data_IF_740980260204
#
_entry.id   IF_740980260204
#
_cell.length_a   1.000
_cell.length_b   1.000
_cell.length_c   1.000
_cell.angle_alpha   90.00
_cell.angle_beta   90.00
_cell.angle_gamma   90.00
#
_symmetry.space_group_name_H-M   'P 1'
#
loop_
_entity.id
_entity.type
_entity.pdbx_description
1 polymer ?
#
# COMPACT_ATOMS: atom_id res chain seq x y z
N UNK A 1 7.32 3.24 21.09
CA UNK A 1 7.15 1.74 20.58
C UNK A 1 6.38 1.16 21.95
N UNK A 2 5.37 0.33 21.00
CA UNK A 2 4.67 -0.32 22.46
C UNK A 2 5.34 -1.68 22.61
N UNK A 3 5.58 -2.25 24.27
CA UNK A 3 5.80 -3.28 24.50
C UNK A 3 5.12 -4.76 24.37
N UNK A 4 5.57 -5.32 23.84
CA UNK A 4 4.59 -6.53 23.19
C UNK A 4 5.02 -7.76 24.57
N UNK A 5 3.84 -7.76 24.86
CA UNK A 5 3.96 -9.36 26.29
C UNK A 5 3.41 -10.27 25.36
N UNK A 6 4.98 -11.48 26.06
CA UNK A 6 4.75 -12.61 25.55
C UNK A 6 3.96 -13.54 26.46
N UNK A 7 2.61 -14.13 25.83
CA UNK A 7 1.90 -14.95 26.40
C UNK A 7 2.02 -16.50 26.06
N UNK A 8 2.82 -16.51 25.30
CA UNK A 8 3.28 -18.35 24.96
C UNK A 8 4.58 -18.20 23.88
N UNK A 9 5.50 -19.31 24.56
CA UNK A 9 6.46 -19.33 23.56
C UNK A 9 5.80 -20.22 22.73
N UNK A 10 6.58 -19.52 21.22
CA UNK A 10 6.38 -20.54 19.53
C UNK A 10 6.98 -19.97 18.41
N UNK A 11 7.91 -20.66 17.24
CA UNK A 11 8.41 -20.53 16.72
C UNK A 11 8.18 -20.25 15.05
N UNK A 12 8.50 -19.44 14.27
CA UNK A 12 8.34 -19.47 13.11
C UNK A 12 9.11 -20.04 12.13
N UNK A 13 8.66 -20.85 10.91
CA UNK A 13 8.74 -21.80 10.55
C UNK A 13 9.60 -20.87 9.23
N UNK A 14 11.08 -21.11 8.94
CA UNK A 14 11.40 -20.11 7.62
C UNK A 14 10.99 -20.46 6.50
N UNK A 15 10.64 -22.28 5.94
CA UNK A 15 10.14 -22.61 4.52
C UNK A 15 8.89 -21.37 4.96
N UNK A 16 7.47 -21.15 5.25
CA UNK A 16 7.12 -20.57 4.99
C UNK A 16 6.95 -18.45 4.89
N UNK A 17 6.38 -18.61 4.09
CA UNK A 17 6.17 -16.75 3.89
C UNK A 17 7.47 -16.26 3.85
N UNK A 18 7.53 -14.70 3.98
CA UNK A 18 8.37 -13.91 4.15
C UNK A 18 8.38 -12.54 5.06
N UNK A 19 9.54 -11.86 5.86
CA UNK A 19 9.68 -10.85 6.34
C UNK A 19 9.84 -9.54 4.91
N UNK A 20 8.50 -8.77 5.38
CA UNK A 20 8.29 -7.61 4.41
C UNK A 20 9.80 -6.97 3.87
N UNK A 21 10.92 -6.96 4.37
CA UNK A 21 12.23 -6.81 3.22
C UNK A 21 12.36 -7.49 2.88
N UNK A 22 12.22 -8.95 2.72
CA UNK A 22 12.71 -10.13 1.82
C UNK A 22 11.93 -10.88 1.03
N UNK A 23 10.81 -10.47 1.00
CA UNK A 23 9.86 -10.69 -0.16
C UNK A 23 10.00 -10.04 -1.81
N UNK A 24 10.13 -11.28 -2.21
CA UNK A 24 10.22 -11.22 -3.86
C UNK A 24 9.16 -10.05 -4.49
N UNK A 25 9.72 -9.47 -5.39
CA UNK A 25 9.38 -8.14 -5.89
C UNK A 25 7.83 -8.26 -6.34
N UNK A 26 7.40 -9.19 -6.74
CA UNK A 26 5.90 -9.17 -6.94
C UNK A 26 4.93 -9.31 -5.86
N UNK A 27 5.54 -10.06 -5.08
CA UNK A 27 4.99 -10.25 -3.47
C UNK A 27 5.23 -8.62 -2.72
N UNK A 28 6.15 -8.01 -3.18
CA UNK A 28 6.47 -6.75 -2.25
C UNK A 28 5.45 -5.56 -3.16
N UNK A 29 5.51 -5.70 -4.40
CA UNK A 29 4.37 -4.60 -5.01
C UNK A 29 2.98 -5.09 -4.80
N UNK A 30 2.41 -6.09 -4.93
CA UNK A 30 1.18 -6.90 -4.74
C UNK A 30 0.55 -6.47 -3.00
N UNK A 31 1.86 -6.16 -1.70
CA UNK A 31 0.96 -6.09 -0.94
C UNK A 31 1.85 -4.15 -0.55
N UNK A 32 2.25 -3.83 -1.59
CA UNK A 32 2.57 -2.30 -1.47
C UNK A 32 1.83 -1.32 -1.46
N UNK A 33 2.07 -0.13 -0.08
CA UNK A 33 1.58 1.38 -0.71
C UNK A 33 3.12 2.40 -0.93
N UNK A 34 2.49 2.96 -1.79
CA UNK A 34 2.91 4.43 -2.14
C UNK A 34 2.96 5.26 -1.71
N UNK A 35 3.45 5.95 -0.88
CA UNK A 35 3.43 7.46 -0.57
C UNK A 35 3.89 8.37 -1.93
N UNK A 36 2.84 8.72 -2.92
CA UNK A 36 2.57 9.42 -3.72
C UNK A 36 2.08 11.04 -3.34
N UNK A 37 3.34 12.13 -3.91
CA UNK A 37 2.95 13.19 -3.73
C UNK A 37 2.17 13.66 -4.94
N UNK A 38 0.68 14.30 -4.71
CA UNK A 38 -0.11 13.90 -6.01
C UNK A 38 -0.01 15.20 -6.21
N UNK A 39 -0.14 15.50 -7.71
CA UNK A 39 0.33 16.78 -8.70
C UNK A 39 -1.48 17.78 -8.58
N UNK A 40 -1.23 18.73 -8.84
CA UNK A 40 -2.57 19.83 -8.95
C UNK A 40 -2.66 19.83 -10.72
N UNK A 41 -4.36 19.38 -10.86
CA UNK A 41 -4.46 18.90 -11.68
C UNK A 41 -5.63 17.82 -11.71
N UNK A 42 -4.90 16.87 -12.00
CA UNK A 42 -6.04 15.29 -12.02
C UNK A 42 -7.04 14.95 -10.49
N UNK A 43 -7.63 14.33 -10.32
CA UNK A 43 -8.03 13.70 -9.62
C UNK A 43 -7.64 12.68 -8.98
N UNK A 44 -7.86 12.37 -7.41
CA UNK A 44 -7.28 10.61 -6.74
C UNK A 44 -7.32 9.33 -7.58
N UNK A 45 -8.72 10.05 -8.50
CA UNK A 45 -9.27 8.24 -8.88
C UNK A 45 -7.84 8.28 -10.58
N UNK A 46 -8.28 9.53 -10.99
CA UNK A 46 -7.20 9.24 -12.51
C UNK A 46 -5.82 8.68 -11.50
N UNK A 47 -5.31 9.61 -10.67
CA UNK A 47 -4.09 9.15 -9.95
C UNK A 47 -4.29 7.53 -9.94
N UNK A 48 -5.10 6.90 -9.45
CA UNK A 48 -5.24 5.63 -9.29
C UNK A 48 -5.06 4.41 -10.62
N UNK A 49 -6.09 4.89 -11.53
CA UNK A 49 -6.15 4.69 -12.88
C UNK A 49 -4.80 4.30 -13.29
N UNK A 50 -3.62 5.71 -13.78
CA UNK A 50 -2.07 5.72 -14.09
C UNK A 50 -1.41 4.76 -13.21
N UNK A 51 -1.23 4.69 -11.88
CA UNK A 51 -0.60 3.78 -11.35
C UNK A 51 -0.70 2.30 -11.32
N UNK A 52 -2.14 2.04 -12.07
CA UNK A 52 -2.35 0.70 -12.29
C UNK A 52 -2.04 0.66 -13.51
N UNK A 53 -2.10 1.17 -14.51
CA UNK A 53 -1.88 1.02 -16.00
C UNK A 53 -0.22 0.87 -16.19
N UNK A 54 0.58 1.75 -15.21
CA UNK A 54 1.77 1.68 -15.04
C UNK A 54 2.94 0.65 -14.74
N UNK A 55 2.04 0.13 -13.33
CA UNK A 55 2.73 -0.93 -12.71
C UNK A 55 1.97 -2.29 -13.13
N UNK A 56 0.97 -1.99 -14.08
CA UNK A 56 0.20 -3.32 -14.82
C UNK A 56 0.10 -4.12 -13.63
N UNK A 57 -0.62 -4.33 -12.57
CA UNK A 57 -1.70 -4.58 -11.30
C UNK A 57 -2.83 -4.50 -11.51
N UNK A 58 -3.39 -5.54 -10.84
CA UNK A 58 -5.19 -5.80 -11.00
C UNK A 58 -5.77 -4.83 -10.52
N UNK A 59 -5.10 -4.31 -9.21
CA UNK A 59 -6.32 -3.05 -8.17
C UNK A 59 -5.51 -2.07 -7.93
N UNK A 60 -5.82 -0.98 -7.75
CA UNK A 60 -5.12 0.16 -6.81
C UNK A 60 -6.43 0.98 -5.93
N UNK A 61 -5.96 1.64 -5.07
CA UNK A 61 -6.98 2.38 -4.35
C UNK A 61 -6.13 3.56 -3.32
N UNK A 62 -6.75 4.49 -3.24
CA UNK A 62 -6.20 5.66 -2.91
C UNK A 62 -6.51 6.19 -0.94
N UNK A 63 -6.09 6.31 -0.41
CA UNK A 63 -6.30 6.26 1.38
C UNK A 63 -6.96 8.08 1.86
N UNK A 64 -8.07 8.57 1.07
CA UNK A 64 -8.84 9.60 0.96
C UNK A 64 -8.15 10.66 -0.63
N UNK A 65 -9.70 11.34 -0.88
CA UNK A 65 -9.82 11.71 -1.83
C UNK A 65 -9.27 13.34 -1.80
N UNK A 66 -8.35 13.43 -2.74
CA UNK A 66 -7.90 14.79 -2.58
C UNK A 66 -8.39 15.63 -3.88
N UNK A 67 -9.12 16.91 -3.92
CA UNK A 67 -9.82 17.64 -5.04
C UNK A 67 -8.44 17.74 -5.86
N UNK A 68 -9.09 18.30 -7.60
CA UNK A 68 -8.16 18.38 -8.69
C UNK A 68 -7.38 19.38 -8.24
N UNK A 69 -7.65 20.60 -7.59
CA UNK A 69 -6.51 21.52 -7.22
C UNK A 69 -5.55 20.90 -6.15
N UNK A 70 -5.89 20.14 -4.88
CA UNK A 70 -4.45 20.15 -4.05
C UNK A 70 -3.53 18.98 -4.56
N UNK A 71 -2.56 19.44 -4.05
CA UNK A 71 -1.59 18.50 -3.84
C UNK A 71 -1.05 18.05 -2.18
N UNK A 72 -0.26 17.01 -2.46
CA UNK A 72 0.30 16.40 -1.19
C UNK A 72 0.81 14.89 -1.45
N UNK A 73 0.34 14.52 0.10
CA UNK A 73 0.53 13.20 0.42
C UNK A 73 -0.86 12.05 -0.14
N UNK A 74 -0.90 11.76 -1.07
CA UNK A 74 -2.05 10.27 -1.64
C UNK A 74 -1.08 8.96 -1.22
N UNK A 75 -1.46 8.30 0.27
CA UNK A 75 -1.52 7.27 -0.04
C UNK A 75 -1.81 6.09 -1.07
N UNK A 76 -1.32 5.33 -2.23
CA UNK A 76 -2.00 4.56 -2.98
C UNK A 76 -1.59 2.85 -2.26
N UNK A 77 -2.64 2.00 -2.46
CA UNK A 77 -2.41 0.59 -2.47
C UNK A 77 -2.54 0.03 -3.23
N UNK A 78 -1.67 -1.28 -3.45
CA UNK A 78 -1.42 -2.07 -4.65
C UNK A 78 -2.28 -3.31 -4.31
N UNK A 79 -2.94 -3.91 -5.56
CA UNK A 79 -3.60 -5.31 -5.31
C UNK A 79 -3.89 -5.70 -3.84
N UNK A 80 -3.26 -6.69 -3.19
CA UNK A 80 -3.78 -7.07 -1.65
C UNK A 80 -3.31 -5.98 -0.89
N UNK A 81 -2.57 -5.05 -0.63
CA UNK A 81 -2.60 -3.38 0.22
C UNK A 81 -3.69 -2.88 0.06
N UNK A 82 -4.87 -2.87 -1.08
CA UNK A 82 -5.89 -1.80 -0.69
C UNK A 82 -6.77 -2.37 -0.05
N UNK A 83 -6.52 -3.76 0.91
CA UNK A 83 -7.56 -3.82 2.28
C UNK A 83 -6.72 -2.80 3.40
N UNK A 84 -6.06 -2.16 3.29
CA UNK A 84 -5.10 -1.66 3.97
C UNK A 84 -5.59 -0.21 4.23
N UNK A 85 -5.85 0.16 3.07
CA UNK A 85 -6.16 1.61 2.74
C UNK A 85 -7.58 1.97 3.23
N UNK A 86 -8.27 1.07 3.91
CA UNK A 86 -9.10 1.55 4.69
C UNK A 86 -9.26 2.25 6.22
N UNK A 87 -8.31 1.56 6.60
CA UNK A 87 -7.46 2.18 7.62
C UNK A 87 -7.12 3.65 7.78
N UNK A 88 -6.74 3.99 6.76
CA UNK A 88 -6.37 5.69 6.50
C UNK A 88 -7.47 6.38 5.92
N UNK A 89 -8.56 6.21 5.82
CA UNK A 89 -9.64 6.57 5.75
C UNK A 89 -10.62 7.68 6.51
#
# INVERSE_FOLDING_TARGET
>A
MAELLQKAYGETDPQYGSPPEERPIEEHLSRGIINLDKSSGPTSHEIDAWVKRILQCDKTGHGGTLDPRVTGVLPIGIDNATRAIQLLL
#
